data_IF_978387008673
#
_entry.id   IF_978387008673
#
_cell.length_a   1.000
_cell.length_b   1.000
_cell.length_c   1.000
_cell.angle_alpha   90.00
_cell.angle_beta   90.00
_cell.angle_gamma   90.00
#
_symmetry.space_group_name_H-M   'P 1'
#
loop_
_entity.id
_entity.type
_entity.pdbx_description
1 polymer ?
#
# COMPACT_ATOMS: atom_id res chain seq x y z
N UNK A 1 -20.54 -14.91 -45.03
CA UNK A 1 -19.41 -13.82 -45.58
C UNK A 1 -18.74 -12.92 -44.95
N UNK A 2 -20.00 -12.00 -44.25
CA UNK A 2 -19.92 -10.29 -44.12
C UNK A 2 -18.70 -10.76 -42.31
N UNK A 3 -19.04 -11.91 -41.68
CA UNK A 3 -18.16 -12.08 -40.30
C UNK A 3 -16.69 -12.76 -40.74
N UNK A 4 -17.08 -13.80 -41.42
CA UNK A 4 -15.67 -14.03 -41.47
C UNK A 4 -14.46 -13.09 -42.13
N UNK A 5 -15.19 -12.01 -42.97
CA UNK A 5 -14.04 -11.00 -43.47
C UNK A 5 -14.13 -10.11 -42.50
N UNK A 6 -14.49 -9.56 -41.24
CA UNK A 6 -14.64 -8.98 -40.47
C UNK A 6 -13.34 -9.34 -39.24
N UNK A 7 -13.52 -10.96 -39.35
CA UNK A 7 -12.71 -11.63 -38.26
C UNK A 7 -11.20 -11.62 -39.09
N UNK A 8 -11.14 -11.83 -40.18
CA UNK A 8 -9.95 -11.64 -40.49
C UNK A 8 -9.21 -10.33 -41.02
N UNK A 9 -10.27 -9.15 -41.14
CA UNK A 9 -9.47 -7.93 -41.06
C UNK A 9 -9.12 -7.54 -39.40
N UNK A 10 -9.81 -8.06 -38.35
CA UNK A 10 -8.90 -7.88 -37.01
C UNK A 10 -7.89 -8.32 -36.61
N UNK A 11 -7.96 -9.88 -37.23
CA UNK A 11 -6.70 -10.18 -37.04
C UNK A 11 -5.35 -9.98 -38.18
N UNK A 12 -5.68 -9.39 -38.85
CA UNK A 12 -4.42 -8.90 -39.57
C UNK A 12 -4.08 -7.41 -38.99
N UNK A 13 -5.09 -6.68 -38.38
CA UNK A 13 -4.55 -5.71 -37.49
C UNK A 13 -3.78 -5.85 -36.32
N UNK A 14 -4.75 -7.15 -35.25
CA UNK A 14 -3.73 -7.24 -34.62
C UNK A 14 -2.15 -8.17 -34.68
N UNK A 15 -2.27 -8.62 -35.97
CA UNK A 15 -0.56 -9.42 -36.62
C UNK A 15 -0.08 -8.01 -36.74
N UNK A 16 -0.44 -7.17 -37.47
CA UNK A 16 -0.04 -5.64 -37.58
C UNK A 16 0.82 -5.11 -36.55
N UNK A 17 0.08 -4.60 -35.21
CA UNK A 17 0.28 -4.40 -33.96
C UNK A 17 1.22 -5.27 -33.16
N UNK A 18 1.08 -6.31 -33.09
CA UNK A 18 2.24 -7.21 -32.94
C UNK A 18 3.34 -7.05 -33.27
N UNK A 19 3.72 -6.99 -34.36
CA UNK A 19 5.24 -6.74 -35.28
C UNK A 19 5.37 -5.47 -34.87
N UNK A 20 4.53 -4.32 -34.81
CA UNK A 20 4.97 -2.84 -34.22
C UNK A 20 5.72 -2.76 -33.21
N UNK A 21 4.78 -3.44 -32.40
CA UNK A 21 5.09 -3.97 -30.78
C UNK A 21 6.76 -4.76 -30.73
N UNK A 22 6.66 -5.77 -31.20
CA UNK A 22 8.07 -6.66 -31.47
C UNK A 22 8.96 -6.04 -31.45
N UNK A 23 8.80 -5.05 -32.92
CA UNK A 23 9.82 -4.70 -33.40
C UNK A 23 10.39 -2.82 -33.20
N UNK A 24 9.72 -2.53 -31.88
CA UNK A 24 10.08 -1.37 -31.09
C UNK A 24 10.40 -2.02 -29.95
N UNK A 25 11.87 -1.98 -29.98
CA UNK A 25 12.46 -2.70 -28.32
C UNK A 25 11.93 -1.79 -26.80
N UNK A 26 11.92 0.03 -27.22
CA UNK A 26 11.43 0.53 -26.30
C UNK A 26 9.65 0.49 -25.79
N UNK A 27 9.36 0.32 -27.13
CA UNK A 27 7.83 0.15 -26.39
C UNK A 27 7.71 -1.21 -25.64
N UNK A 28 8.69 -2.62 -26.20
CA UNK A 28 8.26 -3.79 -25.70
C UNK A 28 9.07 -3.90 -24.20
N UNK A 29 10.17 -3.64 -24.29
CA UNK A 29 10.74 -3.05 -23.18
C UNK A 29 9.70 -2.65 -22.00
N UNK A 30 8.81 -1.21 -22.38
CA UNK A 30 7.93 -0.65 -21.56
C UNK A 30 6.75 -1.51 -21.41
N UNK A 31 5.94 -2.35 -22.42
CA UNK A 31 4.84 -3.05 -22.29
C UNK A 31 4.95 -4.41 -21.27
N UNK A 32 6.36 -5.29 -21.69
CA UNK A 32 6.68 -6.39 -20.70
C UNK A 32 7.69 -6.10 -20.09
N UNK A 33 8.50 -5.53 -19.81
CA UNK A 33 9.39 -5.23 -18.32
C UNK A 33 8.76 -4.68 -17.61
N UNK A 34 8.00 -3.78 -17.76
CA UNK A 34 7.69 -2.41 -17.11
C UNK A 34 6.81 -2.92 -16.09
N UNK A 35 5.74 -3.71 -16.17
CA UNK A 35 4.57 -3.67 -14.98
C UNK A 35 5.67 -4.78 -14.41
N UNK A 36 6.70 -6.11 -15.02
CA UNK A 36 7.58 -6.95 -14.28
C UNK A 36 8.40 -5.94 -13.32
N UNK A 37 8.97 -5.49 -13.61
CA UNK A 37 10.01 -4.77 -12.80
C UNK A 37 9.41 -3.80 -11.84
N UNK A 38 8.62 -3.10 -12.47
CA UNK A 38 8.04 -2.06 -10.89
C UNK A 38 7.13 -3.01 -10.28
N UNK A 39 6.54 -4.03 -10.79
CA UNK A 39 5.61 -5.00 -9.35
C UNK A 39 6.93 -5.43 -8.46
N UNK A 40 8.18 -6.76 -8.90
CA UNK A 40 8.66 -6.52 -7.82
C UNK A 40 9.43 -5.58 -7.50
N UNK A 41 10.31 -4.14 -7.58
CA UNK A 41 10.75 -3.11 -7.24
C UNK A 41 10.23 -2.53 -5.99
N UNK A 42 8.81 -2.26 -6.10
CA UNK A 42 7.84 -1.49 -5.42
C UNK A 42 7.29 -2.32 -4.32
N UNK A 43 6.95 -3.60 -4.78
CA UNK A 43 6.68 -4.71 -4.05
C UNK A 43 7.93 -4.98 -2.91
N UNK A 44 8.88 -5.21 -3.27
CA UNK A 44 10.00 -5.43 -2.32
C UNK A 44 10.35 -4.97 -1.42
N UNK A 45 9.93 -3.27 -1.28
CA UNK A 45 10.11 -2.62 0.01
C UNK A 45 8.90 -2.93 0.65
N UNK A 46 7.65 -3.48 0.77
CA UNK A 46 7.01 -4.01 1.72
C UNK A 46 6.91 -5.70 1.97
N UNK A 47 8.01 -6.63 1.96
CA UNK A 47 8.59 -7.95 2.02
C UNK A 47 7.89 -8.21 3.51
N UNK A 48 8.72 -6.94 4.27
CA UNK A 48 8.58 -7.12 5.41
C UNK A 48 7.25 -5.88 5.64
N UNK A 49 5.94 -6.67 6.02
CA UNK A 49 5.20 -5.58 6.08
C UNK A 49 4.56 -5.36 7.56
N UNK A 50 5.72 -5.64 8.29
CA UNK A 50 5.94 -4.95 9.63
C UNK A 50 7.01 -5.24 9.98
N UNK A 51 7.16 -3.92 10.84
CA UNK A 51 8.87 -3.56 11.08
C UNK A 51 9.04 -4.14 12.76
N UNK A 52 9.89 -5.04 13.14
CA UNK A 52 10.57 -6.10 13.63
C UNK A 52 11.73 -4.80 14.49
N UNK A 53 12.02 -5.04 15.72
CA UNK A 53 12.79 -4.88 16.34
C UNK A 53 13.37 -3.31 16.13
N UNK A 54 12.39 -2.33 16.06
CA UNK A 54 12.76 -0.90 16.39
C UNK A 54 13.74 -0.47 16.87
N UNK A 55 15.01 0.02 17.28
CA UNK A 55 15.58 0.68 18.53
C UNK A 55 14.95 1.96 19.24
N UNK A 56 14.39 1.46 20.51
CA UNK A 56 13.66 2.01 21.54
C UNK A 56 14.64 2.36 22.34
N UNK A 57 15.05 3.70 22.94
CA UNK A 57 16.12 4.04 24.32
C UNK A 57 14.80 3.95 25.20
N UNK A 58 14.99 3.09 26.01
CA UNK A 58 14.58 3.62 27.72
C UNK A 58 15.65 3.94 28.41
N UNK A 59 14.95 5.10 28.97
CA UNK A 59 15.54 6.09 30.22
C UNK A 59 14.64 5.18 31.27
N UNK A 60 15.47 4.55 32.46
CA UNK A 60 15.06 4.15 33.69
C UNK A 60 15.67 4.77 34.97
N UNK A 61 14.56 6.33 35.39
CA UNK A 61 14.79 7.03 36.31
C UNK A 61 14.67 6.03 37.51
N UNK A 62 13.93 5.03 37.95
CA UNK A 62 12.95 4.53 39.10
C UNK A 62 14.00 3.21 39.66
N UNK A 63 14.64 2.80 38.58
CA UNK A 63 15.87 1.71 38.70
C UNK A 63 15.47 0.70 39.29
N UNK A 64 13.83 0.07 39.86
CA UNK A 64 12.98 -0.87 40.33
C UNK A 64 13.18 -2.42 39.76
N UNK A 65 12.83 -3.14 40.56
CA UNK A 65 12.53 -4.45 39.94
C UNK A 65 11.11 -4.47 38.79
N UNK A 66 10.30 -3.03 39.43
CA UNK A 66 8.99 -3.31 38.55
C UNK A 66 9.50 -2.17 37.22
N UNK A 67 10.19 -1.25 37.00
CA UNK A 67 10.56 -0.94 35.98
C UNK A 67 11.37 -1.42 34.75
N UNK A 68 12.17 -2.87 35.83
CA UNK A 68 13.21 -3.67 34.90
C UNK A 68 12.34 -4.83 34.04
N UNK A 69 10.90 -4.85 35.00
CA UNK A 69 9.76 -5.98 34.81
C UNK A 69 9.41 -5.11 33.60
N UNK A 70 8.91 -3.65 33.15
CA UNK A 70 8.22 -2.76 32.52
C UNK A 70 8.88 -3.38 30.89
N UNK A 71 10.00 -3.26 31.18
CA UNK A 71 11.34 -2.89 30.23
C UNK A 71 11.29 -4.22 29.28
N UNK A 72 11.66 -5.39 30.53
CA UNK A 72 11.54 -6.77 29.52
C UNK A 72 10.23 -6.91 28.68
N UNK A 73 9.00 -6.54 29.20
CA UNK A 73 7.31 -6.52 28.57
C UNK A 73 7.70 -6.10 27.58
N UNK A 74 8.23 -4.48 27.20
CA UNK A 74 8.31 -3.80 26.06
C UNK A 74 8.91 -4.42 25.18
N UNK A 75 10.42 -4.96 25.45
CA UNK A 75 11.49 -5.91 24.18
C UNK A 75 11.05 -6.87 24.19
N UNK A 76 10.34 -7.56 24.75
CA UNK A 76 9.67 -8.88 24.55
C UNK A 76 8.35 -8.61 23.12
N UNK A 77 8.22 -7.16 23.08
CA UNK A 77 6.99 -6.89 21.96
C UNK A 77 7.44 -7.29 20.63
N UNK A 78 6.82 -7.40 19.24
CA UNK A 78 7.83 -7.76 18.30
C UNK A 78 8.50 -6.74 17.85
N UNK A 79 7.63 -5.21 17.52
CA UNK A 79 7.75 -3.90 17.08
C UNK A 79 8.91 -3.36 17.98
N UNK A 80 9.69 -3.60 18.98
CA UNK A 80 10.62 -3.10 19.63
C UNK A 80 11.59 -3.21 20.49
N UNK A 81 12.99 -2.88 20.09
CA UNK A 81 14.01 -3.78 20.55
C UNK A 81 14.67 -2.54 21.79
N UNK A 82 14.30 -3.09 22.76
CA UNK A 82 15.01 -1.76 23.54
C UNK A 82 16.87 -1.82 23.69
N UNK A 83 17.30 -0.86 23.90
CA UNK A 83 18.29 -0.31 24.25
C UNK A 83 18.36 0.42 25.78
N UNK A 84 18.93 -0.26 26.83
CA UNK A 84 18.67 0.51 28.24
C UNK A 84 19.77 1.35 27.93
N UNK A 85 19.59 3.48 28.46
CA UNK A 85 20.65 3.67 28.94
C UNK A 85 20.39 2.99 30.32
N UNK A 86 21.67 3.23 30.98
CA UNK A 86 21.75 3.19 32.53
C UNK A 86 22.42 4.45 33.36
N UNK A 87 23.19 5.52 32.34
CA UNK A 87 23.82 6.80 33.26
C UNK A 87 23.48 8.20 32.38
N UNK A 88 23.25 8.92 33.00
CA UNK A 88 23.45 10.27 32.52
C UNK A 88 22.14 10.63 31.42
N UNK A 89 20.96 11.85 31.88
CA UNK A 89 20.25 12.41 30.48
C UNK A 89 20.91 11.84 29.23
N UNK A 90 20.59 11.15 28.41
CA UNK A 90 21.26 11.40 27.43
C UNK A 90 20.71 12.39 26.52
N UNK A 91 21.11 13.30 25.49
CA UNK A 91 20.28 14.06 24.47
C UNK A 91 19.61 13.31 23.68
N UNK A 92 18.14 13.35 24.64
CA UNK A 92 17.22 12.90 23.77
C UNK A 92 16.83 13.56 22.18
N UNK A 93 17.17 14.71 22.35
CA UNK A 93 17.21 15.57 21.19
C UNK A 93 18.01 14.80 20.02
N UNK A 94 19.48 15.19 20.31
CA UNK A 94 20.26 14.61 19.58
C UNK A 94 20.21 13.11 18.54
N UNK A 95 20.01 12.37 19.91
CA UNK A 95 19.74 11.12 19.49
C UNK A 95 18.57 10.34 18.53
N UNK A 96 17.57 11.31 18.42
CA UNK A 96 15.99 11.45 18.00
C UNK A 96 16.89 12.06 16.42
N UNK A 97 17.77 12.93 16.68
CA UNK A 97 17.79 13.71 15.75
C UNK A 97 18.62 13.35 14.51
N UNK A 98 19.41 12.75 15.14
CA UNK A 98 20.64 11.36 14.57
C UNK A 98 20.19 10.10 13.68
N UNK A 99 18.36 9.95 14.32
CA UNK A 99 17.97 8.95 13.61
C UNK A 99 18.42 7.22 14.70
N UNK A 100 18.99 7.06 15.56
CA UNK A 100 19.88 6.31 16.42
C UNK A 100 18.48 5.30 16.83
N UNK A 101 17.60 5.91 17.32
CA UNK A 101 16.19 5.32 17.84
C UNK A 101 14.99 6.18 17.49
N UNK A 102 14.32 5.40 17.22
CA UNK A 102 13.19 5.67 16.67
C UNK A 102 12.08 6.35 17.92
N UNK A 103 12.12 6.07 18.76
CA UNK A 103 11.80 6.71 20.32
C UNK A 103 12.36 6.81 21.59
N UNK A 104 11.81 6.87 22.61
CA UNK A 104 12.37 7.45 23.42
C UNK A 104 11.87 7.60 24.53
N UNK A 105 11.57 6.09 25.61
CA UNK A 105 10.62 5.99 26.78
C UNK A 105 11.31 6.33 28.16
N UNK A 106 10.33 7.38 28.70
CA UNK A 106 11.13 7.62 30.07
C UNK A 106 9.77 7.15 31.38
N UNK A 107 10.93 6.74 31.89
CA UNK A 107 10.02 6.07 33.53
C UNK A 107 10.33 6.92 34.55
N UNK A 108 9.46 7.40 35.23
CA UNK A 108 9.91 8.42 36.30
C UNK A 108 10.59 7.89 37.61
N UNK A 109 11.28 8.70 37.57
CA UNK A 109 11.59 7.86 39.44
C UNK A 109 11.24 7.16 40.65
N UNK A 110 9.96 7.69 40.63
CA UNK A 110 9.01 7.19 41.50
C UNK A 110 7.75 6.37 41.09
N UNK A 111 7.53 5.58 39.42
CA UNK A 111 7.25 4.40 39.21
C UNK A 111 6.63 3.68 40.04
N UNK A 112 7.38 2.79 40.56
CA UNK A 112 6.77 1.30 41.60
C UNK A 112 6.49 2.57 42.60
N UNK A 113 7.06 3.34 43.35
CA UNK A 113 6.15 3.59 44.61
C UNK A 113 4.53 3.97 44.48
N UNK A 114 4.57 5.16 42.97
CA UNK A 114 3.01 5.01 42.67
C UNK A 114 2.30 4.04 42.48
N UNK A 115 2.79 2.81 41.84
CA UNK A 115 1.90 2.02 41.61
C UNK A 115 1.54 1.18 42.80
N UNK A 116 2.23 0.97 43.35
CA UNK A 116 2.40 0.08 44.69
C UNK A 116 1.15 1.16 46.10
N UNK A 117 1.37 2.18 45.98
CA UNK A 117 0.39 3.04 46.40
C UNK A 117 -1.17 3.02 45.67
N UNK A 118 -1.65 2.50 44.77
CA UNK A 118 -2.79 2.52 43.72
C UNK A 118 -2.84 3.88 43.03
N UNK A 119 -2.28 4.53 43.02
CA UNK A 119 -1.88 5.81 42.20
C UNK A 119 -1.24 5.64 40.63
N UNK A 120 -2.08 6.93 40.24
CA UNK A 120 -1.30 6.81 38.56
C UNK A 120 0.39 7.51 38.22
N UNK A 121 1.17 6.89 37.95
CA UNK A 121 2.30 6.78 37.27
C UNK A 121 2.24 7.53 35.77
N UNK A 122 3.15 8.58 36.12
CA UNK A 122 3.20 9.36 34.04
C UNK A 122 4.80 8.65 33.49
N UNK A 123 4.38 7.80 32.43
CA UNK A 123 5.24 7.27 31.80
C UNK A 123 5.09 8.22 30.39
N UNK A 124 6.44 8.74 29.91
CA UNK A 124 6.07 9.75 28.41
C UNK A 124 7.09 9.04 27.27
N UNK A 125 6.82 8.64 26.52
CA UNK A 125 6.87 8.32 25.03
C UNK A 125 7.46 9.81 23.90
N UNK A 126 8.48 9.45 23.60
CA UNK A 126 8.88 11.08 22.75
C UNK A 126 9.55 10.43 21.42
N UNK A 127 8.79 10.00 20.10
CA UNK A 127 9.38 9.58 18.86
C UNK A 127 9.35 10.11 18.34
N UNK A 128 9.72 9.53 16.87
CA UNK A 128 9.90 10.37 15.63
C UNK A 128 9.61 9.99 14.77
N UNK A 129 8.31 10.93 14.10
CA UNK A 129 7.26 10.32 13.28
C UNK A 129 8.03 11.07 11.81
N UNK A 130 9.15 11.18 11.66
CA UNK A 130 9.26 11.43 10.33
C UNK A 130 9.52 9.52 9.47
N UNK A 131 9.26 9.05 10.52
CA UNK A 131 8.84 7.54 9.48
C UNK A 131 7.80 7.65 10.11
N UNK A 132 6.52 7.86 9.92
CA UNK A 132 5.09 8.16 10.19
C UNK A 132 4.84 6.11 10.76
N UNK A 133 4.75 5.72 9.33
CA UNK A 133 4.55 4.00 10.14
C UNK A 133 4.88 3.41 10.85
N UNK A 134 6.43 3.51 11.56
CA UNK A 134 7.42 2.64 12.06
C UNK A 134 6.99 3.23 13.41
N UNK A 135 6.83 4.63 13.71
CA UNK A 135 6.70 5.16 14.91
C UNK A 135 5.05 4.47 15.42
N UNK A 136 4.50 4.34 14.42
CA UNK A 136 3.03 4.07 14.84
C UNK A 136 2.66 3.05 15.12
N UNK A 137 3.63 2.10 14.76
CA UNK A 137 3.72 0.11 15.27
C UNK A 137 4.49 0.83 16.64
N UNK A 138 5.54 1.05 16.73
CA UNK A 138 6.21 1.19 18.04
C UNK A 138 5.22 1.56 19.21
N UNK A 139 4.56 3.07 18.92
CA UNK A 139 3.73 3.58 19.82
C UNK A 139 2.59 2.59 20.28
N UNK A 140 1.94 1.75 19.21
CA UNK A 140 1.11 0.82 19.33
C UNK A 140 1.82 -0.08 20.42
N UNK A 141 2.87 -0.95 19.80
CA UNK A 141 3.31 -2.02 20.90
C UNK A 141 3.39 -1.63 22.21
N UNK A 142 4.45 -0.73 22.06
CA UNK A 142 4.18 0.33 23.82
C UNK A 142 3.09 0.53 24.19
N UNK A 143 1.87 1.01 23.79
CA UNK A 143 0.67 1.10 24.80
C UNK A 143 -0.04 -0.20 24.68
N UNK A 144 0.34 -1.37 23.84
CA UNK A 144 -0.37 -2.83 24.38
C UNK A 144 -0.10 -3.19 25.61
N UNK A 145 1.39 -2.99 25.59
CA UNK A 145 2.21 -3.69 27.00
C UNK A 145 2.13 -2.21 28.20
N UNK A 146 2.04 -1.33 27.64
CA UNK A 146 2.06 -0.86 29.16
C UNK A 146 0.02 -0.44 29.57
N UNK A 147 -0.95 -0.90 28.94
CA UNK A 147 -2.37 -1.73 29.16
C UNK A 147 -2.69 -2.27 29.77
N UNK A 148 -1.88 -3.63 29.56
CA UNK A 148 -1.49 -4.86 29.98
C UNK A 148 -1.10 -4.56 31.31
N UNK A 149 0.07 -3.97 31.60
CA UNK A 149 0.85 -3.47 32.74
C UNK A 149 -0.32 -3.07 33.76
N UNK A 150 -1.06 -1.91 33.75
CA UNK A 150 -1.73 -1.29 34.17
C UNK A 150 -3.07 -1.96 34.97
N UNK A 151 -3.69 -2.60 33.58
CA UNK A 151 -4.47 -3.77 34.02
C UNK A 151 -4.31 -4.65 35.21
N UNK A 152 -2.76 -5.27 35.00
CA UNK A 152 -2.41 -6.21 36.03
C UNK A 152 -2.10 -5.36 37.63
N UNK A 153 -1.53 -4.51 37.43
CA UNK A 153 -0.94 -3.68 38.28
C UNK A 153 -2.47 -3.02 39.43
N UNK A 154 -3.58 -2.93 38.68
CA UNK A 154 -4.81 -2.43 39.32
C UNK A 154 -5.32 -3.75 39.86
N UNK A 155 -5.20 -4.85 39.25
CA UNK A 155 -6.18 -6.24 39.64
C UNK A 155 -4.83 -6.76 40.85
N UNK A 156 -3.93 -6.73 40.75
CA UNK A 156 -2.87 -6.86 41.49
C UNK A 156 -3.27 -5.90 43.22
N UNK A 157 -3.25 -4.87 43.19
CA UNK A 157 -3.64 -4.00 44.18
C UNK A 157 -5.01 -4.30 44.84
N UNK A 158 -5.90 -4.74 44.10
CA UNK A 158 -7.13 -4.96 44.33
C UNK A 158 -6.92 -6.44 45.84
N UNK A 159 -6.55 -7.48 44.63
CA UNK A 159 -6.09 -8.52 45.77
C UNK A 159 -5.24 -8.69 46.77
N UNK A 160 -4.40 -7.58 47.18
CA UNK A 160 -3.56 -7.67 47.72
C UNK A 160 -4.03 -6.51 49.36
N UNK A 161 -5.28 -6.24 49.10
CA UNK A 161 -6.92 -5.42 49.61
C UNK A 161 -7.65 -6.68 50.02
N UNK A 162 -7.32 -8.21 49.77
CA UNK A 162 -8.40 -9.58 50.17
C UNK A 162 -9.36 -9.51 48.97
N UNK A 163 -9.59 -8.79 47.69
CA UNK A 163 -10.64 -8.86 46.70
C UNK A 163 -10.83 -10.23 45.97
N UNK A 164 -11.56 -10.52 46.09
CA UNK A 164 -11.58 -11.87 45.10
C UNK A 164 -11.05 -11.18 43.80
N UNK A 165 -10.32 -12.56 42.33
CA UNK A 165 -10.03 -11.96 41.45
C UNK A 165 -10.87 -11.49 40.46
N UNK A 166 -12.41 -11.74 40.35
CA UNK A 166 -13.68 -11.32 39.68
C UNK A 166 -13.86 -10.16 40.15
N UNK A 167 -13.63 -9.62 41.44
CA UNK A 167 -14.16 -8.64 41.67
C UNK A 167 -13.02 -7.37 41.49
N UNK A 168 -11.34 -7.59 41.67
CA UNK A 168 -10.64 -7.01 40.96
C UNK A 168 -10.51 -6.88 39.44
N UNK A 169 -10.59 -7.26 38.96
CA UNK A 169 -11.08 -7.81 37.37
C UNK A 169 -12.10 -6.57 36.67
N UNK A 170 -12.98 -6.78 37.27
CA UNK A 170 -13.82 -5.83 37.74
C UNK A 170 -13.75 -4.12 37.56
N UNK A 171 -12.71 -3.90 38.93
CA UNK A 171 -12.46 -2.72 39.25
C UNK A 171 -11.65 -2.08 38.24
N UNK A 172 -10.59 -3.02 37.86
CA UNK A 172 -9.40 -2.99 36.79
C UNK A 172 -9.74 -2.61 35.68
N UNK A 173 -11.18 -2.67 35.03
CA UNK A 173 -11.38 -2.50 33.72
C UNK A 173 -12.98 -2.51 33.89
N UNK A 174 -13.21 -1.11 34.22
CA UNK A 174 -14.55 -0.19 34.35
C UNK A 174 -15.40 -0.46 33.12
N UNK A 175 -14.73 -0.43 31.89
CA UNK A 175 -15.13 -0.23 30.53
C UNK A 175 -13.97 -1.03 30.16
N UNK A 176 -14.84 -2.08 29.74
CA UNK A 176 -14.18 -3.21 28.57
C UNK A 176 -13.86 -2.38 27.15
N UNK A 177 -12.86 -2.59 27.18
CA UNK A 177 -12.35 -2.17 25.29
C UNK A 177 -12.38 -3.12 24.38
N UNK A 178 -13.28 -4.04 23.56
CA UNK A 178 -13.52 -4.93 22.96
C UNK A 178 -13.15 -4.64 21.12
N UNK A 179 -11.77 -4.01 21.06
CA UNK A 179 -11.18 -3.80 19.96
C UNK A 179 -11.75 -5.29 18.87
N UNK A 180 -12.15 -5.23 18.12
CA UNK A 180 -12.24 -5.96 16.78
C UNK A 180 -11.69 -5.02 15.14
N UNK A 181 -10.63 -5.57 15.26
CA UNK A 181 -10.08 -5.17 13.57
C UNK A 181 -10.96 -5.69 12.55
N UNK A 182 -11.62 -5.02 11.68
CA UNK A 182 -12.30 -6.08 10.92
C UNK A 182 -11.66 -5.67 9.01
N UNK A 183 -11.37 -6.92 8.48
CA UNK A 183 -10.89 -7.29 7.30
C UNK A 183 -9.42 -7.38 7.34
N UNK A 184 -8.45 -6.88 8.22
CA UNK A 184 -7.43 -6.16 8.28
C UNK A 184 -6.88 -7.04 9.41
N UNK A 185 -6.75 -8.01 9.58
CA UNK A 185 -6.44 -8.75 11.22
C UNK A 185 -4.45 -8.65 11.52
N UNK A 186 -4.36 -8.55 10.34
CA UNK A 186 -2.86 -8.20 10.85
C UNK A 186 -2.01 -6.99 10.54
N UNK A 187 -3.25 -5.91 10.55
CA UNK A 187 -2.72 -4.32 11.08
C UNK A 187 -1.66 -3.74 9.92
N UNK A 188 -1.49 -4.61 9.29
CA UNK A 188 0.06 -4.59 7.93
C UNK A 188 -0.23 -3.64 7.34
N UNK A 189 0.18 -2.52 7.04
CA UNK A 189 0.16 -1.41 6.12
C UNK A 189 0.40 -1.66 4.59
N UNK A 190 1.34 -3.00 4.86
CA UNK A 190 1.70 -3.53 3.42
C UNK A 190 0.60 -4.31 2.54
N UNK A 191 -0.72 -4.89 3.26
CA UNK A 191 -1.67 -5.43 2.80
C UNK A 191 -2.19 -4.60 1.93
N UNK A 192 -2.58 -3.04 2.64
CA UNK A 192 -3.15 -1.94 2.16
C UNK A 192 -2.25 -1.83 0.72
N UNK A 193 -1.24 -1.44 0.73
CA UNK A 193 -0.28 -0.53 -0.16
C UNK A 193 0.03 -1.14 -1.65
N UNK A 194 -0.11 -3.11 -1.18
CA UNK A 194 0.66 -3.31 -2.24
C UNK A 194 -0.25 -3.58 -3.37
N UNK A 195 -2.10 -3.71 -2.92
CA UNK A 195 -2.30 -3.93 -3.60
C UNK A 195 -3.03 -2.29 -4.99
N UNK A 196 -3.13 -1.55 -4.38
CA UNK A 196 -3.03 -0.40 -4.77
C UNK A 196 -1.66 0.05 -6.33
N UNK A 197 -0.69 -0.36 -5.54
CA UNK A 197 0.61 -0.54 -5.82
C UNK A 197 0.61 -1.25 -7.22
N UNK A 198 -0.02 -2.40 -7.03
CA UNK A 198 -0.20 -3.32 -8.17
C UNK A 198 -1.27 -2.62 -9.50
N UNK A 199 -2.46 -2.22 -8.68
CA UNK A 199 -3.47 -1.66 -10.00
C UNK A 199 -3.15 -0.23 -10.37
N UNK A 200 -1.91 0.27 -10.01
CA UNK A 200 -1.63 1.73 -10.27
C UNK A 200 -0.40 1.50 -11.51
N UNK A 201 0.53 0.41 -11.53
CA UNK A 201 1.37 0.17 -12.27
C UNK A 201 0.73 -0.76 -12.98
N UNK A 202 0.03 -1.68 -13.18
CA UNK A 202 -1.06 -1.72 -14.22
C UNK A 202 -1.83 -0.56 -15.26
N UNK A 203 -2.60 -0.07 -14.35
CA UNK A 203 -3.15 1.23 -14.89
C UNK A 203 -2.37 1.98 -15.91
N UNK A 204 -1.08 2.52 -15.14
CA UNK A 204 -0.62 3.38 -15.86
C UNK A 204 0.33 3.08 -17.38
N UNK A 205 0.65 1.41 -16.91
CA UNK A 205 1.33 0.70 -18.40
C UNK A 205 0.34 0.50 -19.25
N UNK A 206 -1.20 -0.07 -19.19
CA UNK A 206 -1.85 -0.25 -20.22
C UNK A 206 -2.37 1.57 -20.97
N UNK A 207 -2.61 2.13 -20.07
CA UNK A 207 -2.84 3.55 -20.67
C UNK A 207 -1.66 4.35 -21.39
N UNK A 208 -0.53 4.30 -20.96
CA UNK A 208 0.65 4.47 -21.50
C UNK A 208 1.16 4.14 -23.14
N UNK A 209 0.76 2.67 -23.12
CA UNK A 209 0.85 2.02 -24.15
C UNK A 209 -0.26 2.16 -25.09
N UNK A 210 -1.51 2.13 -25.10
CA UNK A 210 -2.81 2.37 -25.90
C UNK A 210 -2.63 3.76 -26.29
N UNK A 211 -2.50 4.95 -25.64
CA UNK A 211 -2.12 5.94 -26.06
C UNK A 211 -0.82 6.64 -26.94
N UNK A 212 0.25 5.82 -27.04
CA UNK A 212 1.52 5.76 -27.41
C UNK A 212 1.24 4.77 -28.87
N UNK A 213 0.04 4.12 -28.92
CA UNK A 213 0.16 3.19 -30.41
C UNK A 213 -0.36 3.95 -31.13
N UNK A 214 -2.06 5.44 -30.62
CA UNK A 214 -2.58 5.42 -31.48
C UNK A 214 -2.01 7.04 -31.62
N UNK A 215 -0.55 7.63 -30.77
CA UNK A 215 0.06 8.88 -31.00
C UNK A 215 1.14 7.91 -32.36
N UNK A 216 1.66 6.63 -32.57
CA UNK A 216 2.43 6.60 -33.55
C UNK A 216 2.18 6.30 -34.09
N UNK A 217 0.65 6.06 -34.72
CA UNK A 217 0.27 6.00 -36.06
C UNK A 217 -0.09 7.31 -36.74
N UNK A 218 -0.10 8.32 -36.19
CA UNK A 218 -0.15 10.24 -36.51
C UNK A 218 1.04 9.89 -36.40
N UNK A 219 2.28 9.64 -35.83
CA UNK A 219 3.56 10.10 -36.36
C UNK A 219 3.98 9.80 -37.33
N UNK A 220 3.73 8.02 -37.71
CA UNK A 220 4.00 7.61 -38.96
C UNK A 220 3.51 8.12 -40.05
N UNK A 221 2.15 8.74 -40.03
CA UNK A 221 1.39 8.79 -40.87
C UNK A 221 0.47 8.07 -41.68
N UNK A 222 0.31 6.50 -41.36
CA UNK A 222 -0.04 5.20 -40.78
C UNK A 222 -1.66 4.90 -40.74
N UNK A 223 -2.21 6.36 -40.40
CA UNK A 223 -3.91 6.19 -39.81
C UNK A 223 -4.41 5.62 -41.65
N UNK A 224 -4.51 6.41 -42.53
CA UNK A 224 -5.13 6.15 -43.32
C UNK A 224 -4.87 4.47 -43.95
N UNK A 225 -3.57 4.13 -44.24
CA UNK A 225 -3.56 2.68 -43.83
C UNK A 225 -4.11 1.67 -43.02
N UNK A 226 -4.16 2.24 -41.70
CA UNK A 226 -5.33 1.71 -41.13
C UNK A 226 -6.55 1.78 -40.97
N UNK A 227 -7.16 2.70 -41.62
CA UNK A 227 -8.59 2.67 -41.69
C UNK A 227 -8.64 2.04 -43.07
N UNK A 228 -8.03 1.46 -43.91
CA UNK A 228 -8.40 1.08 -45.10
C UNK A 228 -7.96 -0.45 -44.80
N UNK A 229 -6.98 -0.98 -44.11
CA UNK A 229 -7.38 -2.36 -43.52
C UNK A 229 -8.63 -2.34 -42.83
N UNK A 230 -9.13 -1.89 -42.31
CA UNK A 230 -10.53 -1.89 -41.44
C UNK A 230 -11.55 -1.45 -42.26
N UNK A 231 -11.88 -1.42 -43.80
CA UNK A 231 -12.43 -0.75 -44.31
C UNK A 231 -13.76 -0.22 -43.84
N UNK A 232 -12.60 1.43 -43.29
CA UNK A 232 -13.37 2.25 -42.66
C UNK A 232 -14.30 1.92 -40.87
N UNK A 233 -13.53 0.98 -40.44
CA UNK A 233 -14.73 0.95 -39.71
C UNK A 233 -13.60 0.78 -38.51
N UNK A 234 -14.06 2.01 -37.51
CA UNK A 234 -13.44 2.07 -35.82
C UNK A 234 -13.26 0.98 -34.87
N UNK A 235 -14.78 0.10 -34.91
CA UNK A 235 -14.45 -1.12 -33.72
C UNK A 235 -13.32 -1.95 -34.24
N UNK A 236 -13.49 -2.70 -35.65
CA UNK A 236 -12.65 -3.25 -36.23
C UNK A 236 -11.06 -3.07 -35.94
N UNK A 237 -10.39 -1.45 -35.84
CA UNK A 237 -9.12 -1.25 -35.73
C UNK A 237 -9.22 -0.75 -33.96
N UNK A 238 -9.96 -0.65 -33.12
CA UNK A 238 -9.58 -0.78 -31.38
C UNK A 238 -9.74 -1.94 -31.24
N UNK A 239 -10.66 -2.78 -31.83
CA UNK A 239 -10.59 -4.30 -31.28
C UNK A 239 -9.21 -5.55 -31.74
N UNK A 240 -9.08 -4.79 -32.86
CA UNK A 240 -7.96 -5.26 -33.75
C UNK A 240 -6.12 -5.05 -32.71
N UNK A 241 -6.52 -3.55 -32.45
CA UNK A 241 -5.04 -3.27 -31.53
C UNK A 241 -5.48 -4.04 -30.31
N UNK A 242 -6.49 -3.72 -29.33
CA UNK A 242 -7.25 -4.00 -28.20
C UNK A 242 -6.87 -5.69 -27.60
N UNK A 243 -7.06 -6.32 -28.38
CA UNK A 243 -7.08 -7.80 -28.06
C UNK A 243 -5.48 -8.31 -27.99
N UNK A 244 -4.25 -7.56 -28.71
CA UNK A 244 -2.97 -8.14 -27.81
C UNK A 244 -2.68 -7.04 -26.74
N UNK A 245 -2.72 -6.33 -25.88
CA UNK A 245 -3.05 -5.19 -24.79
C UNK A 245 -3.92 -6.14 -23.28
N UNK A 246 -5.06 -6.57 -24.18
CA UNK A 246 -6.58 -7.16 -23.46
C UNK A 246 -5.57 -8.82 -23.02
N UNK A 247 -4.83 -9.61 -24.09
CA UNK A 247 -4.02 -10.65 -23.52
C UNK A 247 -2.98 -10.71 -23.06
N UNK A 248 -2.01 -9.40 -23.34
CA UNK A 248 -1.01 -9.43 -22.42
C UNK A 248 -1.68 -9.09 -21.03
N UNK A 249 -2.25 -8.58 -20.68
CA UNK A 249 -2.43 -7.70 -19.23
C UNK A 249 -3.49 -8.49 -18.64
N UNK A 250 -4.33 -9.56 -19.54
CA UNK A 250 -4.57 -10.40 -18.82
C UNK A 250 -4.00 -11.58 -18.08
N UNK A 251 -2.86 -12.08 -18.74
CA UNK A 251 -1.62 -12.50 -18.38
C UNK A 251 -0.78 -12.32 -17.03
N UNK A 252 -0.97 -11.04 -16.89
CA UNK A 252 0.09 -9.94 -15.84
C UNK A 252 -1.36 -10.18 -14.79
N UNK A 253 -2.89 -10.10 -14.71
CA UNK A 253 -3.58 -10.22 -13.77
C UNK A 253 -3.74 -11.52 -13.06
N UNK A 254 -3.43 -12.65 -13.91
CA UNK A 254 -3.37 -13.77 -13.74
C UNK A 254 -1.76 -13.72 -12.58
N UNK A 255 -0.47 -12.95 -13.60
CA UNK A 255 0.43 -13.53 -12.67
C UNK A 255 0.42 -12.50 -11.21
N UNK A 256 0.04 -11.15 -11.32
CA UNK A 256 -0.26 -10.63 -9.84
C UNK A 256 -0.78 -11.33 -8.65
N UNK A 257 -1.78 -12.11 -9.68
CA UNK A 257 -3.19 -12.53 -8.05
C UNK A 257 -2.15 -14.21 -8.05
N UNK A 258 -1.42 -14.81 -8.62
CA UNK A 258 -1.14 -15.75 -8.16
C UNK A 258 0.26 -15.58 -7.31
N UNK A 259 1.09 -14.88 -7.92
CA UNK A 259 2.58 -14.50 -7.86
C UNK A 259 2.44 -13.64 -6.20
N UNK A 260 1.99 -12.47 -6.71
CA UNK A 260 1.83 -11.02 -5.58
C UNK A 260 1.46 -11.80 -4.53
N UNK A 261 -0.14 -12.08 -4.69
CA UNK A 261 -1.16 -12.02 -3.34
C UNK A 261 -0.33 -13.62 -2.74
N UNK A 262 0.42 -14.61 -3.81
CA UNK A 262 0.76 -15.75 -2.96
C UNK A 262 2.08 -15.02 -2.04
N UNK A 263 2.81 -14.69 -2.33
CA UNK A 263 4.80 -14.03 -1.83
C UNK A 263 4.03 -13.34 -0.85
N UNK A 264 3.15 -12.26 -0.86
CA UNK A 264 3.07 -11.02 0.38
C UNK A 264 2.01 -12.12 0.88
N UNK A 265 0.82 -13.35 0.76
CA UNK A 265 -0.17 -13.57 1.62
C UNK A 265 -1.09 -12.58 1.86
N UNK A 266 -1.23 -12.00 0.89
CA UNK A 266 -2.57 -10.81 0.67
C UNK A 266 -3.64 -11.62 0.74
N UNK A 267 -4.83 -11.91 1.76
CA UNK A 267 -5.99 -12.58 2.14
C UNK A 267 -7.02 -11.93 1.01
N UNK A 268 -7.53 -12.83 0.26
CA UNK A 268 -8.51 -12.64 -0.59
C UNK A 268 -10.27 -13.11 -0.24
N UNK A 269 -10.79 -12.52 0.45
CA UNK A 269 -12.05 -12.84 1.52
C UNK A 269 -13.25 -12.66 0.49
N UNK A 270 -13.20 -12.34 -0.86
CA UNK A 270 -14.17 -12.21 -1.89
C UNK A 270 -14.10 -13.46 -2.78
N UNK A 271 -15.02 -13.18 -3.94
CA UNK A 271 -14.82 -14.04 -4.91
C UNK A 271 -13.91 -13.73 -6.13
N UNK A 272 -12.94 -14.71 -6.16
CA UNK A 272 -11.66 -14.61 -7.16
C UNK A 272 -12.28 -14.44 -8.27
N UNK A 273 -13.89 -14.99 -8.77
CA UNK A 273 -14.56 -14.87 -10.12
C UNK A 273 -14.46 -12.95 -10.31
N UNK A 274 -15.22 -12.72 -9.15
CA UNK A 274 -15.59 -11.35 -9.29
C UNK A 274 -14.22 -10.45 -9.35
N UNK A 275 -13.12 -10.66 -8.75
CA UNK A 275 -12.28 -9.83 -8.93
C UNK A 275 -11.51 -9.90 -10.19
N UNK A 276 -11.29 -11.07 -10.95
CA UNK A 276 -11.41 -11.19 -12.34
C UNK A 276 -11.88 -10.77 -13.32
N UNK A 277 -13.19 -10.73 -13.31
CA UNK A 277 -14.14 -10.23 -13.85
C UNK A 277 -14.14 -8.82 -13.76
N UNK A 278 -13.87 -8.12 -13.08
CA UNK A 278 -13.56 -6.35 -12.62
C UNK A 278 -12.54 -6.16 -13.07
N UNK A 279 -11.34 -6.34 -13.29
CA UNK A 279 -9.85 -6.25 -13.48
C UNK A 279 -9.81 -6.98 -14.90
N UNK A 280 -10.32 -7.82 -15.57
CA UNK A 280 -10.70 -8.06 -17.28
C UNK A 280 -11.45 -6.61 -17.76
N UNK A 281 -12.94 -6.15 -17.32
CA UNK A 281 -13.83 -5.48 -17.82
C UNK A 281 -12.62 -3.86 -17.39
N UNK A 282 -11.54 -3.82 -16.28
CA UNK A 282 -11.13 -2.80 -16.01
C UNK A 282 -9.90 -2.29 -17.01
N UNK A 283 -9.09 -3.61 -17.85
CA UNK A 283 -8.42 -2.96 -19.25
C UNK A 283 -8.81 -3.13 -19.98
N UNK A 284 -10.53 -3.34 -20.38
CA UNK A 284 -10.98 -3.09 -22.12
C UNK A 284 -11.11 -1.15 -21.44
N UNK A 285 -11.58 -1.04 -20.59
CA UNK A 285 -11.94 0.59 -19.97
C UNK A 285 -10.71 1.71 -20.31
N UNK A 286 -9.72 0.88 -19.40
CA UNK A 286 -8.51 1.78 -19.84
C UNK A 286 -7.50 1.44 -21.07
N UNK A 287 -7.56 0.69 -21.58
CA UNK A 287 -7.34 0.50 -23.16
C UNK A 287 -7.91 1.43 -24.01
N UNK A 288 -9.19 1.46 -23.80
CA UNK A 288 -10.18 2.75 -24.62
C UNK A 288 -10.21 4.05 -24.54
N UNK A 289 -9.37 4.20 -22.83
CA UNK A 289 -9.34 5.29 -22.47
C UNK A 289 -8.27 6.11 -22.87
N UNK A 290 -6.91 5.14 -22.66
CA UNK A 290 -5.52 4.94 -23.30
C UNK A 290 -5.64 5.54 -25.06
N UNK A 291 -6.64 4.91 -25.82
CA UNK A 291 -6.71 5.29 -27.17
C UNK A 291 -7.37 6.75 -27.35
N UNK A 292 -7.93 6.66 -26.73
CA UNK A 292 -8.81 8.46 -26.74
C UNK A 292 -8.10 9.20 -26.34
N UNK A 293 -7.08 9.42 -25.07
CA UNK A 293 -5.77 10.36 -25.11
C UNK A 293 -5.53 10.35 -25.86
N UNK A 294 -4.34 8.84 -26.39
CA UNK A 294 -3.64 8.85 -27.55
C UNK A 294 -4.27 10.06 -28.91
N UNK A 295 -5.07 9.96 -29.29
CA UNK A 295 -5.58 10.96 -30.15
C UNK A 295 -5.52 12.45 -30.35
N UNK A 296 -5.05 12.92 -29.08
CA UNK A 296 -4.60 14.14 -28.70
C UNK A 296 -3.36 14.78 -29.05
N UNK A 297 -2.18 13.44 -29.46
CA UNK A 297 -0.48 13.58 -29.69
C UNK A 297 -0.17 13.14 -30.55
N UNK A 298 0.62 14.36 -31.34
CA UNK A 298 0.94 13.90 -33.01
C UNK A 298 1.92 13.35 -32.58
N UNK A 299 2.69 13.33 -31.48
CA UNK A 299 4.46 12.22 -31.22
C UNK A 299 3.84 11.75 -29.97
N UNK A 300 4.73 10.11 -30.03
CA UNK A 300 4.53 9.29 -28.99
C UNK A 300 5.43 9.82 -27.48
N UNK A 301 6.55 10.53 -27.99
CA UNK A 301 7.18 10.93 -27.06
C UNK A 301 6.49 11.81 -26.00
N UNK A 302 5.55 12.60 -26.69
CA UNK A 302 4.87 13.95 -25.79
C UNK A 302 3.98 13.02 -24.76
N UNK A 303 3.19 12.44 -25.66
CA UNK A 303 2.11 11.59 -25.25
C UNK A 303 2.58 10.51 -23.77
N UNK A 304 3.61 10.25 -24.05
CA UNK A 304 4.45 9.51 -23.25
C UNK A 304 4.59 10.34 -22.04
N UNK A 305 5.38 11.43 -21.95
CA UNK A 305 5.84 12.69 -20.90
C UNK A 305 4.23 12.90 -20.06
N UNK A 306 3.46 13.61 -21.08
CA UNK A 306 2.27 13.93 -20.35
C UNK A 306 1.70 12.86 -19.55
N UNK A 307 1.99 11.65 -20.31
CA UNK A 307 0.98 10.48 -19.14
C UNK A 307 1.46 9.68 -18.29
N UNK A 308 2.93 9.90 -18.06
CA UNK A 308 3.92 10.39 -17.18
C UNK A 308 3.80 11.09 -16.13
N UNK A 309 3.58 12.40 -16.46
CA UNK A 309 3.14 13.08 -15.28
C UNK A 309 1.93 13.14 -14.64
N UNK A 310 0.69 12.86 -15.19
CA UNK A 310 -0.19 12.84 -14.96
C UNK A 310 -0.73 11.54 -14.35
N UNK A 311 -0.21 11.06 -13.87
CA UNK A 311 -0.22 9.45 -13.65
C UNK A 311 -0.06 9.32 -11.74
N UNK A 312 0.27 10.57 -11.82
CA UNK A 312 0.27 11.07 -10.01
C UNK A 312 -1.34 11.66 -9.54
N UNK A 313 -1.92 12.47 -10.14
CA UNK A 313 -2.85 13.49 -9.97
C UNK A 313 -3.82 12.25 -10.42
N UNK A 314 -3.94 11.12 -11.19
CA UNK A 314 -4.73 10.29 -11.72
C UNK A 314 -4.79 9.34 -10.32
N UNK A 315 -3.75 8.85 -9.58
CA UNK A 315 -3.57 8.18 -8.80
C UNK A 315 -4.74 8.71 -7.53
N UNK A 316 -4.10 10.15 -6.95
CA UNK A 316 -4.67 11.18 -6.14
C UNK A 316 -6.15 10.83 -6.36
N UNK A 317 -6.48 11.02 -7.86
CA UNK A 317 -8.00 11.17 -8.05
C UNK A 317 -8.92 9.97 -7.94
N UNK A 318 -8.29 8.67 -7.81
CA UNK A 318 -8.26 6.99 -7.64
C UNK A 318 -9.60 7.28 -6.23
N UNK A 319 -8.99 7.83 -5.05
CA UNK A 319 -9.02 7.52 -3.70
C UNK A 319 -8.53 6.54 -3.09
N UNK A 320 -7.75 5.82 -3.67
CA UNK A 320 -6.86 4.75 -2.95
C UNK A 320 -6.01 5.79 -2.20
N UNK A 321 -5.26 6.55 -2.16
CA UNK A 321 -4.36 7.50 -1.15
C UNK A 321 -4.84 7.80 -0.07
N UNK A 322 -6.28 8.82 -0.76
CA UNK A 322 -7.11 9.37 0.15
C UNK A 322 -8.32 9.47 -0.26
N UNK A 323 -9.13 9.21 1.16
CA UNK A 323 -10.43 8.83 0.90
C UNK A 323 -11.60 10.08 0.41
N UNK A 324 -12.45 9.24 -1.30
CA UNK A 324 -13.11 10.50 -1.79
C UNK A 324 -13.80 11.29 -0.85
N UNK A 325 -14.30 11.17 0.17
CA UNK A 325 -15.03 11.50 1.17
C UNK A 325 -14.25 12.82 2.06
N UNK A 326 -13.64 12.72 1.92
CA UNK A 326 -12.52 13.95 2.24
C UNK A 326 -11.79 15.14 1.13
N UNK A 327 -12.73 14.95 -0.11
CA UNK A 327 -12.40 15.69 -1.60
C UNK A 327 -12.80 16.84 -1.40
N UNK A 328 -12.38 18.22 -1.96
CA UNK A 328 -13.03 19.56 -1.72
C UNK A 328 -14.73 18.57 -3.16
N UNK A 329 -15.55 19.45 -3.02
CA UNK A 329 -16.72 19.03 -3.80
C UNK A 329 -16.54 18.83 -5.34
N UNK A 330 -16.07 20.20 -5.88
CA UNK A 330 -15.14 20.00 -7.67
C UNK A 330 -14.70 18.82 -7.56
N UNK A 331 -13.38 18.67 -6.60
CA UNK A 331 -12.63 17.32 -7.11
C UNK A 331 -13.37 16.26 -6.93
N UNK A 332 -14.10 15.92 -6.49
CA UNK A 332 -15.05 14.81 -6.11
C UNK A 332 -16.24 14.48 -7.10
N UNK A 333 -16.20 15.69 -7.54
CA UNK A 333 -17.15 15.44 -9.18
C UNK A 333 -16.38 14.85 -10.12
N UNK A 334 -14.87 15.52 -10.53
CA UNK A 334 -13.92 15.32 -11.06
C UNK A 334 -13.59 13.66 -11.04
N UNK A 335 -13.49 13.16 -9.87
CA UNK A 335 -13.37 11.89 -9.63
C UNK A 335 -13.99 10.61 -10.09
N UNK A 336 -15.76 11.24 -10.14
CA UNK A 336 -16.52 10.06 -10.74
C UNK A 336 -16.64 9.90 -12.37
N UNK A 337 -15.42 10.78 -13.12
CA UNK A 337 -15.63 10.61 -14.91
C UNK A 337 -14.37 9.97 -14.93
#
# INVERSE_FOLDING_TARGET
MKFADTFRQILAITKRESRLILGNRSVLLLLLAGPIIYSFLYTSIFVSKIQRDVPVLVVDNDNSEMSRSLIRHIDAHEAVAVRSWQKGMPDIRSEIYEMKYMAVLIIPHNYSQLIKQGKQAKISLVANNSRFMIANDVLRGINDVISEIAENSVVQYYQNKGLNNKRALSLAEPVRFDIRSLFNTTEAYGDFIIVGLLALIFQQTLVVAAAVSIANEREERSLGLLFHKASGSFFKIITGKGILYFLLFSIYTFFFFNFHFFIYKIPINGSMLLLTIVTEMQIIVLFLFGCIVGTFFRQKLLALIFLAFMSYPIFLLSGYSWPQAAFPEFIRIISYM
#
